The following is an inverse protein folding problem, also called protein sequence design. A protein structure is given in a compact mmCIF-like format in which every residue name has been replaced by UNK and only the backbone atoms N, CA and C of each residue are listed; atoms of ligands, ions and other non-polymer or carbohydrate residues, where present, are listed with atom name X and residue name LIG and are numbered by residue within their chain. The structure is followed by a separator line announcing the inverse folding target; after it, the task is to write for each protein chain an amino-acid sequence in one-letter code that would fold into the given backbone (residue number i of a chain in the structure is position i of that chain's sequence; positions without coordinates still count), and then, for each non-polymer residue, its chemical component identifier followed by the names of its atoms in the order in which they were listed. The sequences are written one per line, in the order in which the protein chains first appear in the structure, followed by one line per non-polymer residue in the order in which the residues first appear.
data_IF_800798906612
#
_entry.id   IF_800798906612
#
_cell.length_a   1.000
_cell.length_b   1.000
_cell.length_c   1.000
_cell.angle_alpha   90.00
_cell.angle_beta   90.00
_cell.angle_gamma   90.00
#
_symmetry.space_group_name_H-M   'P 1'
#
loop_
_entity.id
_entity.type
_entity.pdbx_description
1 polymer ?
#
# COMPACT_ATOMS: atom_id res chain seq x y z
N UNK A 1 -46.04 -23.12 -9.73
CA UNK A 1 -44.61 -22.79 -9.03
C UNK A 1 -43.37 -22.92 -9.32
N UNK A 2 -43.14 -22.61 -10.31
CA UNK A 2 -41.54 -22.57 -11.63
C UNK A 2 -41.17 -21.47 -11.52
N UNK A 3 -41.66 -20.44 -11.75
CA UNK A 3 -40.91 -18.86 -12.05
C UNK A 3 -40.59 -18.11 -10.99
N UNK A 4 -40.57 -18.52 -9.53
CA UNK A 4 -40.40 -17.55 -8.82
C UNK A 4 -38.58 -18.12 -8.36
N UNK A 5 -38.20 -19.41 -9.15
CA UNK A 5 -36.69 -19.48 -9.20
C UNK A 5 -35.63 -18.86 -9.69
N UNK A 6 -35.97 -17.96 -10.84
CA UNK A 6 -35.64 -17.80 -11.48
C UNK A 6 -34.54 -16.31 -10.59
N UNK A 7 -35.18 -15.43 -9.92
CA UNK A 7 -34.61 -14.31 -9.36
C UNK A 7 -33.93 -14.59 -8.12
N UNK A 8 -33.56 -15.97 -7.56
CA UNK A 8 -33.14 -16.38 -6.86
C UNK A 8 -31.32 -16.48 -7.20
N UNK A 9 -31.39 -17.10 -8.52
CA UNK A 9 -29.77 -17.16 -8.68
C UNK A 9 -29.23 -15.99 -9.12
N UNK A 10 -30.10 -14.92 -9.67
CA UNK A 10 -29.09 -13.68 -9.70
C UNK A 10 -28.35 -12.96 -8.45
N UNK A 11 -28.81 -13.10 -7.54
CA UNK A 11 -28.44 -12.57 -6.16
C UNK A 11 -27.19 -13.33 -5.36
N UNK A 12 -27.28 -14.30 -5.50
CA UNK A 12 -25.66 -15.20 -5.37
C UNK A 12 -24.22 -14.74 -5.79
N UNK A 13 -23.86 -14.09 -7.82
CA UNK A 13 -22.71 -13.94 -7.47
C UNK A 13 -22.32 -12.45 -6.53
N UNK A 14 -23.14 -12.02 -5.99
CA UNK A 14 -23.02 -10.31 -5.47
C UNK A 14 -21.35 -10.54 -4.51
N UNK A 15 -21.45 -11.89 -3.61
CA UNK A 15 -20.51 -11.71 -2.25
C UNK A 15 -19.01 -12.40 -3.00
N UNK A 16 -19.31 -12.89 -3.96
CA UNK A 16 -17.52 -13.47 -5.05
C UNK A 16 -16.61 -12.45 -5.28
N UNK A 17 -17.50 -11.39 -5.57
CA UNK A 17 -16.78 -10.29 -6.29
C UNK A 17 -15.94 -9.67 -5.24
N UNK A 18 -16.25 -9.45 -3.98
CA UNK A 18 -15.64 -9.02 -2.79
C UNK A 18 -14.84 -9.77 -2.02
N UNK A 19 -13.99 -9.72 -2.44
CA UNK A 19 -12.37 -10.69 -2.18
C UNK A 19 -11.93 -9.67 -1.29
N UNK A 20 -11.42 -10.15 -0.11
CA UNK A 20 -11.06 -9.31 0.83
C UNK A 20 -9.66 -9.22 0.51
N UNK A 21 -8.28 -8.23 0.66
CA UNK A 21 -7.29 -8.08 0.10
C UNK A 21 -6.58 -9.04 1.22
N UNK A 22 -5.28 -9.29 0.16
CA UNK A 22 -5.03 -10.86 0.85
C UNK A 22 -4.24 -10.43 2.15
N UNK A 23 -4.21 -11.03 3.30
CA UNK A 23 -3.61 -11.06 4.68
C UNK A 23 -1.97 -11.33 4.13
N UNK A 24 -1.35 -10.72 5.12
CA UNK A 24 0.29 -11.13 4.91
C UNK A 24 0.35 -12.68 5.43
N UNK A 25 1.22 -13.03 5.25
CA UNK A 25 1.85 -14.03 5.39
C UNK A 25 2.72 -14.83 6.37
N UNK A 26 1.64 -15.26 7.51
CA UNK A 26 2.73 -15.42 8.84
C UNK A 26 3.86 -16.44 8.55
N UNK A 27 5.44 -16.36 8.92
CA UNK A 27 6.56 -17.44 8.76
C UNK A 27 6.13 -18.58 9.99
N UNK A 28 6.50 -19.48 9.01
CA UNK A 28 6.67 -20.84 10.11
C UNK A 28 7.09 -20.57 11.60
N UNK A 29 6.52 -21.47 12.25
CA UNK A 29 6.61 -21.54 13.48
C UNK A 29 7.67 -21.99 14.15
N UNK A 30 8.75 -22.28 13.36
CA UNK A 30 10.42 -22.60 13.91
C UNK A 30 11.20 -22.08 13.73
N UNK A 31 10.67 -21.01 12.38
CA UNK A 31 11.56 -19.57 12.27
C UNK A 31 11.31 -18.62 12.76
N UNK A 32 9.46 -18.53 13.64
CA UNK A 32 9.11 -17.05 14.43
C UNK A 32 9.80 -17.57 15.72
N UNK A 33 10.14 -18.75 15.94
CA UNK A 33 10.73 -18.90 17.53
C UNK A 33 12.06 -18.63 17.40
N UNK A 34 12.81 -18.36 16.22
CA UNK A 34 14.33 -17.63 16.54
C UNK A 34 14.43 -16.23 17.12
N UNK A 35 13.12 -15.58 16.55
CA UNK A 35 13.05 -14.19 17.02
C UNK A 35 12.34 -13.49 18.26
N UNK A 36 13.07 -12.94 19.40
CA UNK A 36 12.72 -12.50 20.59
C UNK A 36 12.17 -11.41 20.66
N UNK A 37 10.71 -11.13 20.86
CA UNK A 37 10.44 -9.99 20.76
C UNK A 37 11.05 -9.05 22.28
N UNK A 38 11.34 -8.17 22.16
CA UNK A 38 11.65 -7.53 23.71
C UNK A 38 10.33 -6.86 24.57
N UNK A 39 10.89 -7.30 25.85
CA UNK A 39 9.79 -6.53 26.79
C UNK A 39 9.30 -5.41 26.39
N UNK A 40 10.58 -4.37 26.98
CA UNK A 40 10.97 -2.70 26.25
C UNK A 40 11.03 -2.61 24.80
N UNK A 41 10.47 -1.88 24.06
CA UNK A 41 10.74 -1.73 22.79
C UNK A 41 11.68 -0.86 22.62
N UNK A 42 12.61 -1.14 21.45
CA UNK A 42 13.73 -0.15 21.45
C UNK A 42 13.71 1.54 21.16
N UNK A 43 14.44 2.53 21.45
CA UNK A 43 14.43 3.78 21.69
C UNK A 43 15.34 4.19 20.34
N UNK A 44 16.62 3.57 19.98
CA UNK A 44 17.67 3.75 19.39
C UNK A 44 16.91 3.69 17.76
N UNK A 45 16.95 4.25 17.25
CA UNK A 45 16.03 4.43 15.14
C UNK A 45 14.88 3.93 15.48
N UNK A 46 14.05 4.29 16.52
CA UNK A 46 12.63 4.18 16.35
C UNK A 46 11.44 5.06 16.01
N UNK A 47 10.90 5.08 14.98
CA UNK A 47 9.48 5.98 14.19
C UNK A 47 8.79 5.21 15.40
N UNK A 48 7.88 6.90 15.60
CA UNK A 48 6.30 6.73 16.64
C UNK A 48 5.73 7.44 14.86
N UNK A 49 4.58 6.84 14.82
CA UNK A 49 3.72 7.09 13.41
C UNK A 49 2.57 6.67 14.04
N UNK A 50 1.65 8.29 14.22
CA UNK A 50 0.34 8.10 14.89
C UNK A 50 -0.88 7.27 13.85
N UNK A 51 -1.40 6.95 14.62
CA UNK A 51 -2.46 6.59 13.31
C UNK A 51 -3.33 6.87 12.45
N UNK A 52 -3.68 8.32 12.51
CA UNK A 52 -4.25 8.91 11.05
C UNK A 52 -3.27 9.25 10.34
N UNK A 53 -1.62 9.64 10.49
CA UNK A 53 -0.59 9.57 9.88
C UNK A 53 -0.35 7.89 8.66
N UNK A 54 -0.34 6.91 9.99
CA UNK A 54 0.10 5.38 9.56
C UNK A 54 -1.37 5.26 8.57
N UNK A 55 -2.69 5.71 8.66
CA UNK A 55 -3.59 5.24 7.83
C UNK A 55 -3.84 6.18 6.25
N UNK A 56 -3.02 7.50 6.63
CA UNK A 56 -3.09 8.26 5.25
C UNK A 56 -1.98 8.07 4.86
N UNK A 57 -0.91 7.34 4.68
CA UNK A 57 0.33 6.41 4.18
C UNK A 57 -0.23 5.20 3.72
N UNK A 58 -1.03 4.00 4.28
CA UNK A 58 -1.84 2.96 3.96
C UNK A 58 -2.51 3.48 2.77
N UNK A 59 -3.33 4.35 2.42
CA UNK A 59 -4.20 4.73 1.62
C UNK A 59 -3.51 4.90 0.31
N UNK A 60 -2.45 5.91 0.60
CA UNK A 60 -1.72 6.19 -0.44
C UNK A 60 -0.80 5.21 -1.40
N UNK A 61 -0.25 4.04 -0.32
CA UNK A 61 0.54 3.13 -0.66
C UNK A 61 -0.51 2.08 -1.48
N UNK A 62 -1.20 1.81 -1.53
CA UNK A 62 -2.96 1.10 -1.78
C UNK A 62 -3.18 1.36 -2.73
N UNK A 63 -3.28 2.74 -3.04
CA UNK A 63 -3.60 3.30 -4.80
C UNK A 63 -2.57 3.60 -5.75
N UNK A 64 -1.10 3.68 -5.14
CA UNK A 64 -0.14 4.04 -5.98
C UNK A 64 0.21 2.36 -6.55
N UNK A 65 0.31 1.60 -4.98
CA UNK A 65 1.60 0.25 -5.37
C UNK A 65 0.50 -0.57 -4.76
N UNK A 66 -1.06 -1.17 -5.48
CA UNK A 66 -1.87 -1.77 -5.18
C UNK A 66 -1.22 -3.60 -4.61
N UNK A 67 -1.03 -4.05 -3.83
CA UNK A 67 -0.97 -5.67 -3.29
C UNK A 67 -0.98 -6.56 -4.58
N UNK A 68 -2.03 -6.38 -5.18
CA UNK A 68 -2.77 -7.06 -6.43
C UNK A 68 -2.09 -6.42 -7.55
N UNK A 69 -1.56 -5.81 -8.04
CA UNK A 69 -0.68 -5.16 -9.28
C UNK A 69 0.15 -6.52 -9.97
N UNK A 70 -0.50 -6.52 -11.25
CA UNK A 70 -0.13 -7.74 -12.20
C UNK A 70 1.06 -6.74 -13.03
N UNK A 71 2.25 -7.25 -12.97
CA UNK A 71 3.12 -6.75 -13.70
C UNK A 71 2.92 -7.37 -15.45
N UNK A 72 3.40 -6.67 -16.65
CA UNK A 72 3.40 -7.30 -17.63
C UNK A 72 4.41 -8.32 -17.82
N UNK A 73 4.25 -9.71 -18.82
CA UNK A 73 5.05 -10.63 -18.81
C UNK A 73 6.09 -10.10 -19.04
N UNK A 74 6.26 -9.02 -20.03
CA UNK A 74 7.67 -8.14 -20.83
C UNK A 74 8.58 -7.45 -19.79
N UNK A 75 7.83 -7.68 -18.19
CA UNK A 75 8.75 -6.21 -17.55
C UNK A 75 9.90 -6.05 -17.75
N UNK A 76 10.41 -4.93 -17.93
CA UNK A 76 11.74 -4.85 -17.66
C UNK A 76 12.76 -5.08 -16.46
N UNK A 77 13.64 -5.38 -16.01
CA UNK A 77 14.59 -5.24 -14.43
C UNK A 77 14.27 -4.00 -13.96
N UNK A 78 14.21 -3.10 -14.48
CA UNK A 78 13.80 -1.89 -13.56
C UNK A 78 12.55 -1.72 -13.50
N UNK A 79 11.53 -1.84 -14.22
CA UNK A 79 9.96 -1.77 -14.03
C UNK A 79 9.76 -2.85 -12.93
N UNK A 80 10.23 -3.88 -13.20
CA UNK A 80 10.04 -5.08 -12.20
C UNK A 80 10.46 -4.32 -10.25
N UNK A 81 11.59 -4.04 -10.40
CA UNK A 81 12.46 -3.26 -9.23
C UNK A 81 11.38 -2.15 -8.53
N UNK A 82 11.09 -0.68 -9.86
CA UNK A 82 10.34 -0.31 -9.20
C UNK A 82 8.42 -0.36 -9.07
N UNK A 83 8.16 -1.78 -8.94
CA UNK A 83 6.91 -2.14 -8.83
C UNK A 83 6.80 -2.44 -7.26
N UNK A 84 8.56 -2.60 -6.33
CA UNK A 84 8.39 -3.10 -5.00
C UNK A 84 8.00 -1.92 -4.17
N UNK A 85 7.40 -2.04 -3.01
CA UNK A 85 7.10 -1.15 -2.18
C UNK A 85 8.50 -0.54 -1.01
N UNK A 86 9.30 -1.54 -1.36
CA UNK A 86 10.47 -1.04 -0.77
C UNK A 86 11.21 -0.10 -1.62
N UNK A 87 11.16 0.03 -2.96
CA UNK A 87 11.78 0.46 -3.63
C UNK A 87 11.41 2.21 -3.04
N UNK A 88 10.89 2.51 -2.65
CA UNK A 88 10.07 3.93 -2.19
C UNK A 88 10.48 4.23 -0.75
N UNK A 89 10.91 5.88 -0.59
CA UNK A 89 10.91 6.57 0.55
C UNK A 89 9.14 7.17 0.69
N UNK A 90 8.82 7.07 2.11
CA UNK A 90 7.37 7.39 2.65
C UNK A 90 7.18 9.07 3.16
N UNK A 91 7.47 10.02 2.86
CA UNK A 91 7.40 10.99 3.25
C UNK A 91 5.41 11.52 4.21
N UNK A 92 5.53 11.86 5.03
CA UNK A 92 3.63 12.47 5.46
C UNK A 92 3.98 13.55 6.30
N UNK A 93 3.32 14.47 6.42
CA UNK A 93 3.14 15.61 6.74
C UNK A 93 1.62 16.03 7.37
N UNK A 94 0.93 16.87 8.12
CA UNK A 94 -0.02 17.65 8.08
C UNK A 94 -0.39 18.46 7.22
N UNK A 95 -1.07 18.93 6.86
CA UNK A 95 -1.63 20.37 5.80
C UNK A 95 -2.18 20.98 6.46
N UNK A 96 -3.55 20.35 6.61
CA UNK A 96 -4.85 21.42 7.31
C UNK A 96 -5.51 20.49 8.03
N UNK A 97 -6.21 20.68 9.31
CA UNK A 97 -6.78 19.98 10.02
C UNK A 97 -7.65 18.82 9.10
N UNK A 98 -7.73 17.82 9.75
CA UNK A 98 -7.87 17.15 9.17
C UNK A 98 -7.43 16.30 7.92
N UNK A 99 -6.17 16.71 7.47
CA UNK A 99 -5.64 16.61 6.30
C UNK A 99 -4.22 16.30 6.38
N UNK A 100 -3.73 15.50 5.96
CA UNK A 100 -2.59 14.30 5.91
C UNK A 100 -2.01 14.68 4.04
N UNK A 101 -0.68 15.17 4.10
CA UNK A 101 -0.03 15.25 2.61
C UNK A 101 0.95 13.79 2.73
N UNK A 102 1.36 12.82 2.04
CA UNK A 102 1.89 11.77 1.65
C UNK A 102 2.61 11.70 0.52
N UNK A 103 3.92 11.81 0.60
CA UNK A 103 4.53 11.54 -0.59
C UNK A 103 5.33 10.05 -0.97
N UNK A 104 5.58 9.78 -1.88
CA UNK A 104 5.92 8.54 -2.16
C UNK A 104 6.79 8.82 -3.33
N UNK A 105 8.21 8.32 -3.10
CA UNK A 105 9.71 9.09 -3.84
C UNK A 105 10.40 7.76 -3.91
N UNK A 106 10.79 7.73 -5.27
CA UNK A 106 12.14 6.52 -5.43
C UNK A 106 13.08 6.56 -4.18
N UNK A 107 13.45 5.83 -4.39
CA UNK A 107 14.56 5.12 -3.23
C UNK A 107 15.77 5.22 -4.47
N UNK A 108 16.55 6.31 -4.76
CA UNK A 108 17.89 6.54 -5.64
C UNK A 108 18.65 4.67 -5.42
N UNK A 109 19.13 4.69 -3.85
CA UNK A 109 19.93 3.28 -3.61
C UNK A 109 18.73 2.13 -4.19
N UNK A 110 17.84 1.86 -4.49
CA UNK A 110 17.20 0.81 -4.18
C UNK A 110 17.07 -0.26 -5.33
N UNK A 111 16.79 0.72 -6.49
CA UNK A 111 17.00 0.82 -8.30
C UNK A 111 17.77 1.20 -9.13
N UNK A 112 18.79 0.77 -9.74
CA UNK A 112 19.71 1.27 -11.15
C UNK A 112 18.85 2.31 -11.53
N UNK A 113 18.19 3.33 -10.59
CA UNK A 113 17.26 4.40 -11.84
C UNK A 113 18.47 5.67 -12.27
N UNK A 114 19.67 5.91 -12.22
CA UNK A 114 20.65 6.94 -12.67
C UNK A 114 20.99 6.84 -14.42
N UNK A 115 20.51 5.63 -14.53
CA UNK A 115 20.37 5.61 -16.36
C UNK A 115 19.51 5.94 -17.04
N UNK A 116 17.90 6.06 -16.35
CA UNK A 116 16.66 5.90 -17.35
C UNK A 116 16.14 7.44 -17.34
N UNK A 117 15.86 8.14 -17.98
CA UNK A 117 15.51 9.27 -17.77
C UNK A 117 13.79 9.19 -17.51
N UNK A 118 14.00 9.12 -15.67
CA UNK A 118 12.88 9.19 -14.86
C UNK A 118 12.18 10.63 -13.98
N UNK A 119 11.98 10.86 -14.97
CA UNK A 119 11.40 12.60 -14.44
C UNK A 119 9.89 12.46 -13.50
N UNK A 120 9.17 11.24 -13.77
CA UNK A 120 7.76 11.53 -13.57
C UNK A 120 7.56 10.08 -12.78
N UNK A 121 8.55 9.30 -11.58
CA UNK A 121 8.34 8.68 -10.86
C UNK A 121 7.87 9.22 -9.44
N UNK A 122 6.92 8.57 -8.61
CA UNK A 122 6.58 9.17 -7.06
C UNK A 122 5.03 9.59 -7.35
N UNK A 123 4.57 9.88 -6.07
CA UNK A 123 3.30 10.60 -6.70
C UNK A 123 3.07 11.26 -4.70
N UNK A 124 2.39 12.56 -4.76
CA UNK A 124 1.91 13.09 -3.52
C UNK A 124 0.45 12.81 -3.42
N UNK A 125 0.08 12.71 -2.48
CA UNK A 125 -1.50 12.39 -2.10
C UNK A 125 -1.78 13.62 -1.05
N UNK A 126 -2.68 14.38 -1.14
CA UNK A 126 -3.80 14.41 -0.49
C UNK A 126 -4.93 13.74 0.42
N UNK A 127 -5.09 13.36 1.98
CA UNK A 127 -5.65 12.42 2.19
C UNK A 127 -6.60 13.20 3.26
N UNK A 128 -7.80 12.92 3.46
CA UNK A 128 -8.76 13.18 4.22
C UNK A 128 -9.00 11.85 5.62
N UNK A 129 -8.09 11.95 6.45
CA UNK A 129 -8.16 11.30 7.83
C UNK A 129 -8.94 10.83 8.75
N UNK A 130 -10.36 12.04 8.19
CA UNK A 130 -11.80 11.84 9.35
C UNK A 130 -12.53 10.96 8.30
N UNK A 131 -12.68 11.23 6.70
CA UNK A 131 -13.52 10.63 6.12
C UNK A 131 -12.57 9.67 5.00
N UNK A 132 -11.36 9.01 5.74
CA UNK A 132 -10.73 8.06 5.20
C UNK A 132 -10.31 7.47 3.28
N UNK A 133 -10.58 8.81 3.23
CA UNK A 133 -10.15 9.03 1.37
C UNK A 133 -9.01 10.10 0.97
N UNK A 134 -8.87 9.67 -0.34
CA UNK A 134 -7.80 10.18 -1.29
C UNK A 134 -8.83 11.88 -1.65
N UNK A 135 -8.02 12.88 -1.63
CA UNK A 135 -8.71 14.26 -2.01
C UNK A 135 -8.17 14.45 -3.52
N UNK A 136 -6.90 13.99 -3.80
CA UNK A 136 -5.88 14.68 -4.81
C UNK A 136 -4.63 13.97 -4.44
N UNK A 137 -4.21 13.44 -6.25
CA UNK A 137 -3.12 12.96 -6.32
C UNK A 137 -2.19 13.93 -7.11
N UNK A 138 -1.02 14.11 -6.93
CA UNK A 138 0.07 14.54 -7.76
C UNK A 138 1.09 13.66 -8.28
N UNK A 139 0.96 13.45 -9.49
CA UNK A 139 2.41 12.82 -10.00
C UNK A 139 3.42 13.79 -10.56
#
# INVERSE_FOLDING_TARGET
MKHVLLPLLCILPACALFQKPPRPVHAPPEEAASVEIPLAFPTEGRQVINGTTLRAIQLAMEDYLPWDRKLPSDATPLYECLNRRESYVVAAAPASPGVVLVSIIPNPDACDIATAPILDVGATYAVDVNGWRILTVQE
#
